data_IF_386293251700
#
_entry.id   IF_386293251700
#
_cell.length_a   1.000
_cell.length_b   1.000
_cell.length_c   1.000
_cell.angle_alpha   90.00
_cell.angle_beta   90.00
_cell.angle_gamma   90.00
#
_symmetry.space_group_name_H-M   'P 1'
#
loop_
_entity.id
_entity.type
_entity.pdbx_description
1 polymer ?
#
# COMPACT_ATOMS: atom_id res chain seq x y z
N UNK A 1 1.50 15.52 -21.96
CA UNK A 1 0.88 13.68 -22.06
C UNK A 1 1.34 13.17 -20.32
N UNK A 2 0.82 13.39 -19.23
CA UNK A 2 0.65 12.80 -17.96
C UNK A 2 0.90 11.36 -18.44
N UNK A 3 1.85 10.72 -18.45
CA UNK A 3 1.56 8.95 -18.17
C UNK A 3 1.38 8.29 -17.19
N UNK A 4 0.64 7.04 -17.63
CA UNK A 4 -0.01 6.44 -16.40
C UNK A 4 1.33 6.40 -15.35
N UNK A 5 0.72 6.47 -13.75
CA UNK A 5 1.96 6.07 -12.45
C UNK A 5 2.08 4.72 -12.89
N UNK A 6 3.48 4.03 -12.54
CA UNK A 6 3.57 2.64 -12.66
C UNK A 6 3.24 1.53 -13.77
N UNK A 7 2.99 2.29 -14.87
CA UNK A 7 2.16 1.62 -15.78
C UNK A 7 2.65 -0.02 -16.19
N UNK A 8 4.18 -0.54 -16.49
CA UNK A 8 4.43 -1.62 -16.70
C UNK A 8 4.35 -2.14 -15.44
N UNK A 9 4.69 -1.75 -14.17
CA UNK A 9 4.59 -2.66 -13.11
C UNK A 9 3.19 -3.02 -12.51
N UNK A 10 2.13 -1.70 -12.74
CA UNK A 10 1.00 -2.24 -12.68
C UNK A 10 0.31 -3.27 -13.59
N UNK A 11 1.03 -3.37 -14.89
CA UNK A 11 0.38 -4.52 -15.63
C UNK A 11 0.59 -5.91 -15.18
N UNK A 12 2.62 -5.91 -14.88
CA UNK A 12 3.05 -6.77 -14.34
C UNK A 12 2.52 -7.61 -12.87
N UNK A 13 1.91 -6.60 -12.25
CA UNK A 13 1.24 -7.26 -10.64
C UNK A 13 0.01 -7.86 -11.35
N UNK A 14 -0.46 -7.26 -12.50
CA UNK A 14 -2.25 -8.24 -12.77
C UNK A 14 -1.95 -9.72 -13.32
N UNK A 15 -0.32 -9.53 -14.64
CA UNK A 15 -0.58 -10.80 -14.95
C UNK A 15 0.18 -11.43 -13.79
N UNK A 16 0.87 -11.60 -12.86
CA UNK A 16 1.28 -12.41 -11.55
C UNK A 16 -0.09 -12.83 -10.98
N UNK A 17 -0.94 -11.83 -10.33
CA UNK A 17 -1.91 -12.24 -9.57
C UNK A 17 -2.83 -13.28 -10.62
N UNK A 18 -2.74 -12.89 -11.96
CA UNK A 18 -3.99 -13.63 -12.82
C UNK A 18 -3.35 -14.69 -13.14
N UNK A 19 -1.85 -15.37 -13.45
CA UNK A 19 -1.05 -16.48 -13.32
C UNK A 19 -1.19 -17.62 -11.99
N UNK A 20 -1.23 -16.62 -10.96
CA UNK A 20 -1.67 -17.27 -9.47
C UNK A 20 -3.26 -17.79 -9.16
N UNK A 21 -4.19 -16.87 -10.05
CA UNK A 21 -5.54 -17.44 -9.48
C UNK A 21 -5.78 -16.42 -8.25
N UNK A 22 -5.41 -15.49 -7.97
CA UNK A 22 -5.46 -14.65 -6.71
C UNK A 22 -6.11 -13.40 -7.08
N UNK A 23 -6.53 -12.83 -6.40
CA UNK A 23 -6.87 -11.35 -6.06
C UNK A 23 -6.02 -10.41 -5.30
N UNK A 24 -6.24 -9.25 -5.87
CA UNK A 24 -5.01 -7.85 -5.12
C UNK A 24 -5.63 -7.12 -4.51
N UNK A 25 -6.09 -6.45 -3.32
CA UNK A 25 -6.50 -5.57 -2.58
C UNK A 25 -5.75 -4.54 -2.08
N UNK A 26 -6.07 -3.31 -1.66
CA UNK A 26 -4.75 -2.28 -1.44
C UNK A 26 -5.68 -1.16 -0.37
N UNK A 27 -4.90 -1.23 0.86
CA UNK A 27 -4.91 0.33 1.93
C UNK A 27 -3.86 1.29 1.62
N UNK A 28 -4.40 2.33 1.58
CA UNK A 28 -3.72 3.36 1.37
C UNK A 28 -4.00 4.89 1.96
N UNK A 29 -2.94 4.95 2.75
CA UNK A 29 -2.75 6.37 3.48
C UNK A 29 -2.30 7.44 2.94
N UNK A 30 -1.13 7.52 2.67
CA UNK A 30 -0.59 9.26 1.77
C UNK A 30 -0.20 9.22 0.22
N UNK A 31 -0.70 7.68 0.00
CA UNK A 31 -0.78 7.81 -1.40
C UNK A 31 -2.38 8.03 -2.51
N UNK A 32 -3.66 7.63 -1.44
CA UNK A 32 -4.33 8.26 -1.01
C UNK A 32 -5.59 7.70 -2.03
N UNK A 33 -5.46 6.70 -2.91
CA UNK A 33 -6.07 5.67 -3.77
C UNK A 33 -4.87 6.07 -5.01
N UNK A 34 -3.91 6.46 -5.63
CA UNK A 34 -3.44 6.74 -6.52
C UNK A 34 -2.57 4.89 -6.74
N UNK A 35 -2.71 3.60 -5.70
CA UNK A 35 -2.34 3.03 -6.22
C UNK A 35 -3.18 1.88 -6.70
N UNK A 36 -4.39 1.58 -6.15
CA UNK A 36 -5.46 1.48 -6.63
C UNK A 36 -5.93 2.04 -7.90
N UNK A 37 -5.95 3.70 -8.23
CA UNK A 37 -5.79 3.77 -9.16
C UNK A 37 -4.64 3.39 -11.10
N UNK A 38 -3.42 3.14 -10.29
CA UNK A 38 -2.73 2.39 -11.10
C UNK A 38 -3.04 1.09 -11.73
N UNK A 39 -3.43 0.79 -11.21
CA UNK A 39 -3.84 -0.85 -11.10
C UNK A 39 -5.35 -0.98 -11.60
N UNK A 40 -5.87 0.21 -11.88
CA UNK A 40 -7.28 0.18 -12.82
C UNK A 40 -7.35 1.00 -13.75
N UNK A 41 -6.46 1.70 -13.70
CA UNK A 41 -5.71 2.11 -15.66
C UNK A 41 -5.84 0.91 -16.44
N UNK A 42 -5.44 0.05 -15.79
CA UNK A 42 -5.09 -1.27 -16.90
C UNK A 42 -6.22 -1.95 -17.12
N UNK A 43 -6.64 -1.97 -18.67
CA UNK A 43 -7.34 -2.47 -19.06
C UNK A 43 -7.67 -4.25 -18.65
N UNK A 44 -9.14 -4.62 -18.39
CA UNK A 44 -9.18 -6.10 -17.98
C UNK A 44 -8.40 -6.14 -16.25
N UNK A 45 -8.16 -5.17 -15.57
CA UNK A 45 -7.87 -5.03 -14.11
C UNK A 45 -8.77 -6.07 -13.43
N UNK A 46 -10.10 -5.58 -13.63
CA UNK A 46 -11.46 -6.32 -12.52
C UNK A 46 -11.33 -7.33 -12.51
N UNK A 47 -10.55 -8.70 -13.45
CA UNK A 47 -10.28 -9.93 -13.08
C UNK A 47 -9.41 -10.02 -11.97
N UNK A 48 -8.67 -9.01 -11.22
CA UNK A 48 -7.47 -9.22 -10.41
C UNK A 48 -8.08 -8.76 -9.15
N UNK A 49 -8.35 -7.14 -9.60
CA UNK A 49 -8.39 -6.16 -8.37
C UNK A 49 -9.83 -6.03 -8.05
N UNK A 50 -9.84 -6.75 -6.52
CA UNK A 50 -11.25 -6.88 -5.49
C UNK A 50 -11.68 -5.04 -4.69
N UNK A 51 -10.65 -4.52 -3.96
CA UNK A 51 -11.20 -3.97 -4.04
C UNK A 51 -9.82 -2.86 -3.36
N UNK A 52 -10.04 -1.66 -3.35
CA UNK A 52 -9.29 -0.41 -2.34
C UNK A 52 -9.35 0.34 -1.14
N UNK A 53 -8.99 0.02 -0.26
CA UNK A 53 -9.01 1.12 1.01
C UNK A 53 -8.53 2.35 0.91
N UNK A 54 -9.02 3.61 1.42
CA UNK A 54 -8.64 5.06 1.60
C UNK A 54 -8.59 5.10 2.43
N UNK A 55 -7.95 4.52 3.78
CA UNK A 55 -8.05 5.03 5.12
C UNK A 55 -6.78 6.15 5.73
N UNK A 56 -7.23 7.47 5.25
CA UNK A 56 -6.27 8.66 5.41
C UNK A 56 -6.47 9.29 6.93
N UNK A 57 -7.57 8.66 7.28
CA UNK A 57 -7.71 8.80 9.47
C UNK A 57 -6.67 8.10 10.36
N UNK A 58 -7.14 7.61 11.22
CA UNK A 58 -6.74 6.66 12.75
C UNK A 58 -7.73 6.30 12.56
N UNK A 59 -9.22 7.13 12.77
CA UNK A 59 -10.22 5.89 13.10
C UNK A 59 -10.36 5.29 11.44
N UNK A 60 -10.29 5.91 10.13
CA UNK A 60 -10.81 4.98 9.04
C UNK A 60 -9.50 3.62 9.00
N UNK A 61 -8.42 3.61 9.63
CA UNK A 61 -7.69 2.48 9.63
C UNK A 61 -8.26 1.70 10.99
N UNK A 62 -8.80 2.00 11.58
CA UNK A 62 -9.51 1.36 12.55
C UNK A 62 -10.94 0.64 12.20
N UNK A 63 -11.90 1.18 11.33
CA UNK A 63 -13.05 0.93 11.07
C UNK A 63 -13.21 0.24 10.12
N UNK A 64 -11.98 0.46 8.93
CA UNK A 64 -12.36 -0.15 7.54
C UNK A 64 -11.04 -1.48 7.83
N UNK A 65 -10.26 -1.21 8.83
CA UNK A 65 -9.02 -2.63 8.46
C UNK A 65 -8.97 -3.11 9.72
N UNK A 66 -9.72 -3.15 11.00
CA UNK A 66 -9.78 -3.37 12.30
C UNK A 66 -8.42 -3.41 13.04
N UNK A 67 -7.19 -2.00 12.68
CA UNK A 67 -6.00 -1.57 12.88
C UNK A 67 -6.55 -1.31 14.30
N UNK A 68 -6.05 -2.19 15.63
CA UNK A 68 -6.04 -1.40 16.77
C UNK A 68 -5.26 -0.16 17.01
N UNK A 69 -6.25 0.76 17.76
CA UNK A 69 -6.07 2.14 18.15
C UNK A 69 -4.97 2.50 19.45
N UNK A 70 -4.50 1.16 19.95
CA UNK A 70 -3.51 1.19 21.02
C UNK A 70 -2.53 1.21 19.84
N UNK A 71 -2.39 0.21 18.95
CA UNK A 71 -0.65 0.20 17.95
C UNK A 71 -1.02 1.70 17.43
N UNK A 72 -1.80 2.64 17.12
CA UNK A 72 -1.75 4.03 16.81
C UNK A 72 -0.97 5.06 17.85
N UNK A 73 -1.92 4.88 18.80
CA UNK A 73 -1.54 5.57 20.50
C UNK A 73 0.04 5.46 20.63
N UNK A 74 0.54 4.17 20.55
CA UNK A 74 1.77 3.85 20.70
C UNK A 74 2.95 4.08 19.88
N UNK A 75 2.59 3.61 18.29
CA UNK A 75 3.99 3.69 17.45
C UNK A 75 3.71 4.96 16.45
N UNK A 76 2.37 5.53 16.90
CA UNK A 76 2.04 6.13 15.49
C UNK A 76 1.52 6.03 14.31
N UNK A 77 0.62 6.40 13.57
CA UNK A 77 -0.10 5.63 12.25
C UNK A 77 0.79 5.42 11.28
N UNK A 78 1.98 6.36 11.05
CA UNK A 78 2.83 6.04 10.36
C UNK A 78 4.51 5.37 10.72
N UNK A 79 4.16 3.76 11.07
CA UNK A 79 5.32 2.87 11.77
C UNK A 79 5.06 1.55 10.88
N UNK A 80 5.81 0.76 11.33
CA UNK A 80 6.10 -0.96 10.98
C UNK A 80 4.69 -1.67 10.97
N UNK A 81 4.45 -1.45 12.50
CA UNK A 81 3.23 -1.99 13.31
C UNK A 81 2.29 -1.79 12.46
N UNK A 82 1.97 -0.63 12.16
CA UNK A 82 0.48 -0.13 12.03
C UNK A 82 0.65 -0.54 9.95
N UNK A 83 1.81 -0.54 9.45
CA UNK A 83 1.81 -1.28 8.18
C UNK A 83 1.18 -2.22 7.83
N UNK A 84 1.89 -3.17 8.84
CA UNK A 84 1.74 -4.73 8.79
C UNK A 84 0.11 -4.99 9.24
N UNK A 85 -0.69 -4.46 10.29
CA UNK A 85 -1.82 -4.26 10.80
C UNK A 85 -2.61 -3.59 9.90
N UNK A 86 -2.64 -3.00 8.99
CA UNK A 86 -3.11 -2.60 7.55
C UNK A 86 -3.42 -3.39 6.39
N UNK A 87 -1.95 -4.14 6.36
CA UNK A 87 -1.77 -5.02 5.35
C UNK A 87 -2.99 -6.61 5.56
N UNK A 88 -2.58 -6.91 7.10
CA UNK A 88 -3.43 -8.01 7.23
C UNK A 88 -4.66 -7.38 7.27
N UNK A 89 -5.07 -6.64 7.81
CA UNK A 89 -7.13 -6.25 7.74
C UNK A 89 -7.54 -5.97 6.60
N UNK A 90 -6.69 -5.49 5.47
CA UNK A 90 -7.27 -6.13 4.20
C UNK A 90 -7.69 -7.11 3.86
N UNK A 91 -6.73 -8.25 4.22
CA UNK A 91 -6.90 -9.94 3.77
C UNK A 91 -8.31 -10.32 4.49
N UNK A 92 -8.76 -9.93 5.99
CA UNK A 92 -9.25 -9.83 6.66
C UNK A 92 -10.78 -9.53 5.81
N UNK A 93 -10.80 -8.30 5.07
CA UNK A 93 -11.23 -7.62 4.60
C UNK A 93 -11.90 -7.19 3.25
N UNK A 94 -11.42 -8.13 2.45
CA UNK A 94 -11.47 -8.54 1.21
C UNK A 94 -11.51 -10.06 0.91
N UNK A 95 -11.57 -10.09 -0.55
CA UNK A 95 -11.63 -11.17 -0.84
C UNK A 95 -10.55 -12.00 -1.74
N UNK A 96 -9.14 -10.83 -1.47
CA UNK A 96 -7.47 -11.20 -2.03
C UNK A 96 -7.04 -12.45 -0.97
N UNK A 97 -5.81 -13.01 -1.88
CA UNK A 97 -5.20 -13.22 -1.96
C UNK A 97 -3.62 -12.61 -1.81
N UNK A 98 -3.59 -11.34 -1.84
CA UNK A 98 -2.60 -10.51 -0.85
C UNK A 98 -3.10 -9.32 -1.69
N UNK A 99 -2.16 -8.61 -0.62
CA UNK A 99 -2.63 -7.15 0.03
C UNK A 99 -1.40 -6.40 0.25
N UNK A 100 -1.60 -5.33 -0.14
CA UNK A 100 -0.24 -4.13 0.17
C UNK A 100 -0.84 -2.89 0.65
N UNK A 101 -0.16 -2.47 1.98
CA UNK A 101 -0.56 -1.36 2.76
C UNK A 101 0.42 -0.44 2.35
N UNK A 102 0.06 0.98 2.65
CA UNK A 102 0.92 2.32 2.40
C UNK A 102 0.65 3.04 3.30
N UNK A 103 1.37 3.46 4.87
CA UNK A 103 1.39 4.39 5.62
C UNK A 103 2.31 5.34 5.47
N UNK A 104 2.54 7.21 5.51
CA UNK A 104 3.44 7.63 5.34
C UNK A 104 3.48 9.62 5.48
N UNK A 105 4.27 9.99 5.40
CA UNK A 105 4.60 11.28 6.01
C UNK A 105 4.83 12.12 3.89
N UNK A 106 4.02 12.13 3.40
CA UNK A 106 3.94 12.84 1.83
C UNK A 106 4.48 14.21 1.49
N UNK A 107 4.28 15.22 2.88
CA UNK A 107 4.43 16.51 2.79
C UNK A 107 3.67 17.27 2.45
N UNK A 108 3.95 19.18 1.98
CA UNK A 108 5.25 19.42 3.03
C UNK A 108 4.98 18.76 4.29
N UNK A 109 4.36 19.55 4.58
CA UNK A 109 4.09 19.81 6.19
C UNK A 109 3.74 17.53 7.20
N UNK A 110 3.66 17.86 7.96
CA UNK A 110 3.51 16.73 9.17
C UNK A 110 4.97 15.79 9.42
N UNK A 111 6.40 16.51 8.83
CA UNK A 111 7.25 15.27 9.30
C UNK A 111 8.02 16.13 10.77
N UNK A 112 8.18 15.31 11.27
CA UNK A 112 9.48 15.63 12.30
C UNK A 112 10.84 15.29 12.24
N UNK A 113 12.08 15.28 13.40
CA UNK A 113 12.93 14.93 13.07
C UNK A 113 12.94 13.25 13.47
N UNK A 114 12.13 12.58 14.10
CA UNK A 114 11.54 10.73 14.27
C UNK A 114 11.11 10.43 13.00
N UNK A 115 10.00 11.32 12.46
CA UNK A 115 9.56 10.98 11.16
C UNK A 115 9.70 11.93 9.90
N UNK A 116 10.14 11.97 9.29
CA UNK A 116 10.45 12.98 8.63
C UNK A 116 9.76 13.17 7.23
N UNK A 117 9.70 13.86 6.49
CA UNK A 117 8.76 13.98 5.14
C UNK A 117 9.36 13.13 4.02
N UNK A 118 8.65 12.18 3.36
CA UNK A 118 9.37 11.04 2.77
C UNK A 118 9.58 10.21 3.21
N UNK A 119 9.10 9.35 4.62
CA UNK A 119 8.94 8.32 5.31
C UNK A 119 7.52 7.87 4.83
N UNK A 120 7.96 6.66 4.68
CA UNK A 120 6.62 5.45 4.21
C UNK A 120 7.10 3.94 4.61
N UNK A 121 5.74 3.75 5.06
CA UNK A 121 5.69 2.17 5.77
C UNK A 121 5.45 1.42 4.57
N UNK A 122 5.62 0.23 3.83
CA UNK A 122 4.99 -0.43 3.44
C UNK A 122 4.72 -1.51 3.96
N UNK A 123 3.31 -2.42 4.22
CA UNK A 123 2.88 -3.49 4.69
C UNK A 123 2.50 -4.37 3.32
N UNK A 124 3.06 -5.92 3.01
CA UNK A 124 2.72 -6.81 2.14
C UNK A 124 2.09 -7.96 2.93
N UNK A 125 0.52 -8.74 2.75
CA UNK A 125 0.43 -9.59 3.23
C UNK A 125 0.04 -10.72 2.08
N UNK A 126 0.35 -12.08 1.86
CA UNK A 126 0.08 -12.75 1.52
C UNK A 126 -0.89 -14.17 2.49
N UNK A 127 -1.55 -14.25 1.33
CA UNK A 127 -2.41 -15.83 2.47
C UNK A 127 -1.06 -16.79 2.81
N UNK A 128 -1.78 -17.09 4.03
CA UNK A 128 -1.07 -18.18 4.96
C UNK A 128 0.24 -18.15 5.03
N UNK A 129 0.98 -16.63 4.74
CA UNK A 129 2.42 -16.21 5.03
C UNK A 129 2.16 -15.23 6.47
N UNK A 130 3.38 -15.10 7.01
CA UNK A 130 3.23 -14.08 7.75
C UNK A 130 3.49 -12.65 6.57
N UNK A 131 3.10 -11.41 7.38
CA UNK A 131 2.69 -10.33 6.74
C UNK A 131 4.73 -9.56 7.19
N UNK A 132 5.23 -8.93 5.82
CA UNK A 132 6.13 -8.01 5.90
C UNK A 132 5.88 -6.78 6.01
N UNK A 133 6.90 -5.47 6.01
CA UNK A 133 6.71 -4.99 6.25
C UNK A 133 8.48 -4.48 5.84
N UNK A 134 7.90 -2.91 4.84
CA UNK A 134 9.24 -2.07 4.34
C UNK A 134 9.31 -0.68 4.44
N UNK A 135 10.46 -0.29 5.05
CA UNK A 135 10.87 1.33 5.16
C UNK A 135 11.39 1.69 4.19
N UNK A 136 10.64 3.18 3.99
CA UNK A 136 11.70 3.60 2.86
C UNK A 136 11.35 5.30 3.27
N UNK A 137 12.72 5.90 2.89
CA UNK A 137 12.73 7.29 3.22
C UNK A 137 13.06 7.78 1.57
N UNK A 138 12.33 8.56 1.15
CA UNK A 138 11.94 9.25 -0.32
C UNK A 138 12.87 10.97 -0.30
N UNK A 139 13.71 11.25 -1.25
CA UNK A 139 13.61 12.70 -1.09
C UNK A 139 12.55 13.31 -1.32
N UNK A 140 12.96 14.75 -0.48
CA UNK A 140 11.71 15.66 -0.73
C UNK A 140 11.94 16.33 -1.75
N UNK A 141 11.02 15.77 -2.93
CA UNK A 141 10.70 16.77 -4.09
C UNK A 141 9.49 16.41 -4.53
N UNK A 142 8.49 17.03 -3.43
CA UNK A 142 7.46 17.55 -2.93
C UNK A 142 6.01 16.51 -3.35
N UNK A 143 4.99 16.74 -2.79
CA UNK A 143 4.43 15.90 -2.24
C UNK A 143 3.99 14.74 -3.14
N UNK A 144 4.16 14.96 -4.79
CA UNK A 144 3.57 14.10 -6.16
C UNK A 144 4.57 13.12 -6.32
N UNK A 145 6.01 13.50 -5.85
CA UNK A 145 6.99 12.84 -6.32
C UNK A 145 7.10 11.71 -5.02
N UNK A 146 7.12 12.00 -4.34
CA UNK A 146 6.58 11.21 -2.61
C UNK A 146 6.08 10.05 -3.11
N UNK A 147 4.79 10.42 -3.69
CA UNK A 147 3.61 9.87 -4.01
C UNK A 147 3.92 8.34 -4.73
N UNK A 148 4.17 9.13 -5.85
CA UNK A 148 4.52 8.19 -7.37
C UNK A 148 5.73 7.31 -6.64
N UNK A 149 6.61 7.63 -6.04
CA UNK A 149 7.82 6.42 -5.31
C UNK A 149 7.15 5.49 -5.09
N UNK A 150 6.23 6.03 -3.84
CA UNK A 150 5.88 4.95 -2.81
C UNK A 150 4.48 3.91 -3.69
N UNK A 151 3.79 4.40 -5.10
CA UNK A 151 3.20 3.30 -5.53
C UNK A 151 4.11 2.62 -6.45
N UNK A 152 5.16 2.68 -7.05
CA UNK A 152 6.74 2.37 -7.83
C UNK A 152 6.84 1.35 -6.69
N UNK A 153 6.84 1.43 -5.49
CA UNK A 153 7.74 0.51 -4.34
C UNK A 153 6.61 -0.36 -3.33
N UNK A 154 5.40 -0.07 -3.77
CA UNK A 154 4.30 -1.05 -3.19
C UNK A 154 4.19 -1.75 -4.28
N UNK A 155 4.34 -1.66 -5.84
CA UNK A 155 3.90 -2.61 -6.30
C UNK A 155 5.02 -3.96 -6.90
N UNK A 156 6.22 -3.20 -6.82
CA UNK A 156 7.22 -3.51 -6.68
C UNK A 156 7.64 -5.02 -5.04
N UNK A 157 7.00 -4.71 -4.10
CA UNK A 157 6.58 -4.82 -2.95
C UNK A 157 5.78 -6.94 -3.45
N UNK A 158 4.65 -6.01 -4.33
CA UNK A 158 3.63 -7.04 -4.76
C UNK A 158 4.67 -7.96 -5.44
N UNK A 159 5.16 -7.74 -6.30
CA UNK A 159 5.71 -8.64 -7.25
C UNK A 159 7.00 -9.59 -6.81
N UNK A 160 7.89 -9.14 -6.08
CA UNK A 160 8.38 -9.49 -4.69
C UNK A 160 7.92 -11.01 -4.13
N UNK A 161 6.63 -10.45 -3.72
CA UNK A 161 6.65 -11.32 -3.01
C UNK A 161 5.87 -12.64 -3.61
N UNK A 162 5.19 -12.27 -4.34
CA UNK A 162 4.64 -13.19 -5.47
C UNK A 162 5.90 -13.86 -6.05
N UNK A 163 6.88 -13.88 -6.35
CA UNK A 163 7.80 -14.53 -7.01
C UNK A 163 8.39 -15.33 -6.36
N UNK A 164 8.36 -15.26 -4.88
CA UNK A 164 9.25 -16.37 -3.78
C UNK A 164 8.18 -17.45 -3.60
N UNK A 165 6.85 -17.69 -4.37
CA UNK A 165 6.30 -18.37 -3.99
C UNK A 165 5.91 -19.24 -5.01
#
# INVERSE_FOLDING_TARGET
MSGLIAEAKAIAVLESCRAKGILLATAESCTGGLIAASLTDIAGSSDVVDRGFVTYSNEAKHDMLGVPSELIDTHGAVSEEVALAMAAGVLKHSRAGIAVSVTGVAGPGGGSAAKPVGLVWFGVALKGQAPQAVRHIFPDHGRASIRHAAVNTALDLVLKTLARN
#
